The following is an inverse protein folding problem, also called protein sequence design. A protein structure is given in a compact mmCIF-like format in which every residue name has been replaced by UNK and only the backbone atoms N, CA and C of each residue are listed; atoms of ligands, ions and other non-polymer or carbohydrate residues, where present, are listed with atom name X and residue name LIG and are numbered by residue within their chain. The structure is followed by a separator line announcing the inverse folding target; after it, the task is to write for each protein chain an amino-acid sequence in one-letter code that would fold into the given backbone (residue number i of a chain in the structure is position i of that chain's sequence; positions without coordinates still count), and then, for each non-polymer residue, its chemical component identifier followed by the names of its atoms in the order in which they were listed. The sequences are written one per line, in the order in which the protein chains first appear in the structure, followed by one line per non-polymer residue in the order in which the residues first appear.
data_IF_311755005201
#
_entry.id   IF_311755005201
#
_cell.length_a   1.000
_cell.length_b   1.000
_cell.length_c   1.000
_cell.angle_alpha   90.00
_cell.angle_beta   90.00
_cell.angle_gamma   90.00
#
_symmetry.space_group_name_H-M   'P 1'
#
loop_
_entity.id
_entity.type
_entity.pdbx_description
1 polymer ?
#
# COMPACT_ATOMS: atom_id res chain seq x y z
N UNK A 1 -81.96 41.61 20.50
CA UNK A 1 -82.46 40.67 20.05
C UNK A 1 -81.19 40.05 18.94
N UNK A 2 -80.42 38.58 19.27
CA UNK A 2 -80.02 37.40 18.58
C UNK A 2 -78.40 38.17 18.69
N UNK A 3 -77.41 37.65 19.43
CA UNK A 3 -76.90 35.97 19.77
C UNK A 3 -76.48 35.83 18.68
N UNK A 4 -75.24 35.37 18.45
CA UNK A 4 -74.47 34.53 17.85
C UNK A 4 -73.46 34.31 18.47
N UNK A 5 -72.52 33.09 18.38
CA UNK A 5 -71.49 32.39 19.70
C UNK A 5 -70.54 32.06 18.78
N UNK A 6 -69.53 31.64 19.67
CA UNK A 6 -68.12 31.45 19.98
C UNK A 6 -67.99 29.82 19.07
N UNK A 7 -67.23 29.50 18.26
CA UNK A 7 -66.81 28.51 17.48
C UNK A 7 -64.88 27.97 17.57
N UNK A 8 -64.97 26.87 18.41
CA UNK A 8 -63.62 26.46 18.35
C UNK A 8 -63.72 25.31 17.92
N UNK A 9 -63.30 24.41 16.83
CA UNK A 9 -62.42 23.84 17.24
C UNK A 9 -60.81 23.37 16.28
N UNK A 10 -59.67 22.74 16.23
CA UNK A 10 -59.74 21.46 17.14
C UNK A 10 -58.31 21.98 16.92
N UNK A 11 -57.42 21.29 17.31
CA UNK A 11 -55.96 20.81 17.47
C UNK A 11 -55.49 19.59 16.30
N UNK A 12 -55.46 20.16 15.32
CA UNK A 12 -54.12 18.86 14.34
C UNK A 12 -52.87 19.45 13.97
N UNK A 13 -51.67 18.45 14.61
CA UNK A 13 -50.81 18.44 14.78
C UNK A 13 -50.05 18.03 13.28
N UNK A 14 -48.94 19.04 12.48
CA UNK A 14 -48.56 18.67 11.58
C UNK A 14 -47.07 18.61 11.94
N UNK A 15 -46.67 17.19 12.23
CA UNK A 15 -45.51 16.19 12.29
C UNK A 15 -44.74 16.36 11.02
N UNK A 16 -44.05 17.67 10.56
CA UNK A 16 -43.22 17.49 9.47
C UNK A 16 -42.04 16.63 9.66
N UNK A 17 -42.01 15.63 8.74
CA UNK A 17 -40.62 14.66 9.36
C UNK A 17 -39.78 15.40 8.82
N UNK A 18 -38.65 15.66 9.92
CA UNK A 18 -37.22 16.09 9.47
C UNK A 18 -36.34 15.07 9.42
N UNK A 19 -36.87 14.21 8.57
CA UNK A 19 -35.86 13.13 7.88
C UNK A 19 -34.36 13.50 7.53
N UNK A 20 -34.07 14.03 8.91
CA UNK A 20 -32.39 14.18 9.17
C UNK A 20 -31.63 12.74 8.97
N UNK A 21 -31.06 12.43 7.87
CA UNK A 21 -30.45 11.41 7.56
C UNK A 21 -29.18 11.37 8.50
N UNK A 22 -29.35 11.12 9.77
CA UNK A 22 -28.28 10.63 10.63
C UNK A 22 -27.94 9.11 9.92
N UNK A 23 -26.39 9.34 9.03
CA UNK A 23 -25.15 8.66 9.32
C UNK A 23 -24.10 9.34 8.73
N UNK A 24 -23.76 10.13 9.96
CA UNK A 24 -22.18 10.54 9.89
C UNK A 24 -21.03 9.86 10.91
N UNK A 25 -20.91 8.79 9.82
CA UNK A 25 -20.37 7.80 10.78
C UNK A 25 -18.70 8.59 10.69
N UNK A 26 -18.34 8.89 11.97
CA UNK A 26 -17.10 9.42 12.18
C UNK A 26 -16.14 9.13 11.47
N UNK A 27 -15.52 9.71 10.04
CA UNK A 27 -13.89 9.04 9.29
C UNK A 27 -12.97 8.98 10.62
N UNK A 28 -12.33 7.58 9.99
CA UNK A 28 -11.24 6.92 10.90
C UNK A 28 -10.10 7.82 10.39
N UNK A 29 -9.31 8.57 10.61
CA UNK A 29 -8.04 9.51 9.94
C UNK A 29 -7.21 8.79 10.86
N UNK A 30 -5.79 8.15 10.09
CA UNK A 30 -4.72 7.75 10.39
C UNK A 30 -4.04 8.65 11.10
N UNK A 31 -3.42 8.50 12.54
CA UNK A 31 -2.68 9.29 13.14
C UNK A 31 -1.91 10.19 12.85
N UNK A 32 -0.83 9.56 11.94
CA UNK A 32 0.03 10.54 11.22
C UNK A 32 -0.63 11.11 9.83
N UNK A 33 -1.75 11.02 9.28
CA UNK A 33 -2.11 11.37 8.21
C UNK A 33 -3.67 11.84 8.54
N UNK A 34 -3.46 12.94 9.21
CA UNK A 34 -4.97 13.60 9.60
C UNK A 34 -4.90 15.15 9.37
N UNK A 35 -3.46 15.37 8.51
CA UNK A 35 -4.03 16.82 8.55
C UNK A 35 -4.97 17.78 8.06
N UNK A 36 -5.46 18.99 8.87
CA UNK A 36 -6.59 19.45 8.37
C UNK A 36 -6.72 20.50 6.84
N UNK A 37 -4.65 20.74 6.26
CA UNK A 37 -5.16 21.20 5.24
C UNK A 37 -4.82 20.31 4.58
N UNK A 38 -4.83 19.10 4.46
CA UNK A 38 -4.22 18.23 3.41
C UNK A 38 -5.70 18.29 2.40
N UNK A 39 -5.27 18.53 1.04
CA UNK A 39 -6.15 18.07 -0.08
C UNK A 39 -6.96 16.89 -0.92
N UNK A 40 -6.01 15.73 -0.07
CA UNK A 40 -6.37 14.48 -1.30
C UNK A 40 -6.78 13.50 0.69
N UNK A 41 -7.46 12.60 0.20
CA UNK A 41 -8.00 11.57 1.02
C UNK A 41 -7.95 10.20 0.41
N UNK A 42 -6.63 9.36 1.22
CA UNK A 42 -6.99 8.20 0.22
C UNK A 42 -7.38 7.33 1.73
N UNK A 43 -7.91 6.22 0.83
CA UNK A 43 -8.42 4.80 1.48
C UNK A 43 -7.81 3.26 1.11
N UNK A 44 -7.77 2.17 1.92
CA UNK A 44 -7.57 0.81 1.20
C UNK A 44 -8.78 0.61 1.13
N UNK A 45 -8.75 -0.24 -0.39
CA UNK A 45 -10.19 -0.54 -0.72
C UNK A 45 -10.89 -1.71 0.15
N UNK A 46 -12.01 -1.23 0.11
CA UNK A 46 -13.17 -1.20 1.46
C UNK A 46 -12.64 -1.44 2.87
N UNK A 47 -11.90 -0.18 3.26
CA UNK A 47 -10.78 -0.17 4.41
C UNK A 47 -11.94 1.06 5.09
N UNK A 48 -11.93 1.14 6.33
CA UNK A 48 -12.36 2.68 7.18
C UNK A 48 -11.55 3.51 7.68
N UNK A 49 -10.31 3.30 7.10
CA UNK A 49 -9.23 3.82 7.61
C UNK A 49 -8.65 5.28 6.46
N UNK A 50 -8.68 6.07 6.94
CA UNK A 50 -8.59 7.25 5.97
C UNK A 50 -7.15 7.68 5.93
N UNK A 51 -6.59 8.27 4.88
CA UNK A 51 -5.27 9.26 4.49
C UNK A 51 -5.25 10.21 4.22
N UNK A 52 -5.15 11.32 5.22
CA UNK A 52 -5.02 12.74 4.56
C UNK A 52 -3.82 13.33 4.65
N UNK A 53 -3.84 14.02 3.19
CA UNK A 53 -2.10 13.99 3.44
C UNK A 53 -2.33 15.05 2.04
N UNK A 54 -1.24 15.85 1.55
CA UNK A 54 -1.44 16.44 0.30
C UNK A 54 -0.74 16.49 -0.90
N UNK A 55 -1.83 16.56 -2.03
CA UNK A 55 -1.35 16.15 -3.30
C UNK A 55 -0.07 16.56 -3.49
N UNK A 56 0.43 17.96 -4.05
CA UNK A 56 1.82 17.79 -3.58
C UNK A 56 2.68 16.51 -3.21
N UNK A 57 2.73 15.72 -2.15
CA UNK A 57 3.52 14.58 -1.78
C UNK A 57 3.51 13.68 -2.90
N UNK A 58 2.12 13.44 -3.46
CA UNK A 58 1.78 12.21 -4.27
C UNK A 58 2.86 12.76 -5.34
N UNK A 59 1.88 14.01 -6.05
CA UNK A 59 2.08 14.55 -7.64
C UNK A 59 3.98 14.48 -7.73
N UNK A 60 4.51 14.77 -6.52
CA UNK A 60 6.06 15.04 -6.98
C UNK A 60 7.07 13.52 -6.55
N UNK A 61 6.42 12.44 -6.03
CA UNK A 61 6.97 11.31 -5.66
C UNK A 61 6.18 9.73 -6.51
N UNK A 62 5.19 10.12 -7.14
CA UNK A 62 4.71 9.25 -8.21
C UNK A 62 4.02 9.88 -9.17
N UNK A 63 4.47 9.26 -10.61
CA UNK A 63 3.62 9.93 -12.07
C UNK A 63 2.82 9.74 -12.47
N UNK A 64 1.67 8.54 -11.51
CA UNK A 64 0.73 7.77 -11.71
C UNK A 64 -0.48 8.85 -11.25
N UNK A 65 -0.15 9.66 -9.52
CA UNK A 65 -0.52 10.60 -9.18
C UNK A 65 -0.45 11.76 -9.76
N UNK A 66 0.71 12.03 -10.36
CA UNK A 66 0.68 13.54 -11.53
C UNK A 66 -0.22 13.47 -12.28
N UNK A 67 -0.42 12.18 -13.19
CA UNK A 67 -0.99 12.09 -14.48
C UNK A 67 -2.80 12.32 -13.71
N UNK A 68 -3.43 11.28 -12.78
CA UNK A 68 -4.19 10.96 -12.56
C UNK A 68 -5.08 12.53 -11.83
N UNK A 69 -4.37 13.10 -10.96
CA UNK A 69 -4.67 14.70 -10.13
C UNK A 69 -4.92 15.48 -11.41
N UNK A 70 -4.20 15.81 -12.76
CA UNK A 70 -4.31 16.60 -13.89
C UNK A 70 -5.14 16.58 -14.39
N UNK A 71 -6.25 15.19 -14.42
CA UNK A 71 -7.23 14.93 -15.27
C UNK A 71 -8.32 16.11 -14.55
N UNK A 72 -9.58 16.90 -15.33
CA UNK A 72 -10.34 17.58 -14.61
C UNK A 72 -11.19 16.29 -13.99
N UNK A 73 -11.32 16.56 -12.64
CA UNK A 73 -11.94 16.14 -11.92
C UNK A 73 -13.56 16.65 -11.61
N UNK A 74 -14.63 16.15 -11.97
CA UNK A 74 -15.84 17.03 -11.87
C UNK A 74 -15.66 17.64 -10.08
N UNK A 75 -16.28 18.70 -10.91
CA UNK A 75 -16.46 19.69 -9.44
C UNK A 75 -17.39 19.01 -8.27
N UNK A 76 -16.57 18.25 -7.32
CA UNK A 76 -17.13 17.70 -6.01
C UNK A 76 -16.16 17.81 -4.96
N UNK A 77 -16.90 17.71 -3.91
CA UNK A 77 -15.95 17.93 -2.37
C UNK A 77 -14.78 16.72 -2.71
N UNK A 78 -13.65 16.61 -1.87
CA UNK A 78 -12.92 15.84 -1.37
C UNK A 78 -12.88 14.43 -1.45
N UNK A 79 -13.14 13.72 -2.56
CA UNK A 79 -13.36 12.59 -2.88
C UNK A 79 -12.43 11.65 -2.24
N UNK A 80 -12.79 10.79 -1.60
CA UNK A 80 -11.56 9.57 -1.00
C UNK A 80 -11.43 8.74 -2.06
N UNK A 81 -10.38 8.55 -2.58
CA UNK A 81 -9.42 8.12 -3.35
C UNK A 81 -9.61 6.63 -2.60
N UNK A 82 -10.39 5.41 -3.08
CA UNK A 82 -10.03 3.90 -2.97
C UNK A 82 -8.61 3.62 -3.62
N UNK A 83 -7.59 3.01 -3.00
CA UNK A 83 -6.25 2.34 -3.35
C UNK A 83 -6.52 0.97 -3.86
N UNK A 84 -6.27 0.48 -4.15
CA UNK A 84 -6.48 -1.18 -4.70
C UNK A 84 -5.82 -2.57 -3.39
N UNK A 85 -5.07 -1.63 -3.12
CA UNK A 85 -4.94 -2.17 -1.56
C UNK A 85 -5.54 -2.77 -0.50
N UNK A 86 -5.76 -4.05 -0.05
CA UNK A 86 -6.92 -4.69 0.67
C UNK A 86 -6.79 -3.80 2.40
N UNK A 87 -7.66 -3.51 2.90
CA UNK A 87 -7.21 -3.31 4.18
C UNK A 87 -7.10 -4.68 4.77
N UNK A 88 -5.69 -4.75 5.16
CA UNK A 88 -4.72 -5.97 5.80
C UNK A 88 -5.30 -6.35 7.53
N UNK A 89 -5.33 -7.30 7.38
CA UNK A 89 -6.19 -8.07 8.73
C UNK A 89 -5.17 -7.61 9.86
N UNK A 90 -3.90 -7.35 9.24
CA UNK A 90 -2.84 -6.84 10.89
C UNK A 90 -2.07 -5.42 10.17
N UNK A 91 -1.69 -4.71 10.90
CA UNK A 91 -0.61 -3.56 10.75
C UNK A 91 0.80 -4.31 10.75
N UNK A 92 2.04 -3.79 9.65
CA UNK A 92 1.62 -2.56 9.21
C UNK A 92 0.90 -2.93 7.64
N UNK A 93 0.26 -1.48 7.41
CA UNK A 93 -0.50 -1.72 6.41
C UNK A 93 0.11 -0.96 5.03
N UNK A 94 0.20 -1.76 3.90
CA UNK A 94 0.51 -1.96 2.79
C UNK A 94 1.15 0.05 2.17
N UNK A 95 -0.64 0.30 2.34
CA UNK A 95 -0.77 1.51 1.71
C UNK A 95 0.09 2.59 3.12
N UNK A 96 0.01 1.94 4.45
CA UNK A 96 0.91 3.29 5.71
C UNK A 96 2.05 3.09 5.25
N UNK A 97 2.56 1.85 4.82
CA UNK A 97 3.61 2.33 4.74
C UNK A 97 4.22 2.33 3.23
N UNK A 98 3.74 3.05 2.15
CA UNK A 98 3.75 3.63 1.72
C UNK A 98 3.76 4.75 1.38
N UNK A 99 2.47 5.55 2.06
CA UNK A 99 2.55 6.65 2.12
C UNK A 99 3.76 7.35 3.65
N UNK A 100 4.03 6.72 4.40
CA UNK A 100 5.08 6.86 4.87
C UNK A 100 6.74 7.48 4.35
N UNK A 101 6.92 6.18 3.48
CA UNK A 101 8.39 6.70 2.70
C UNK A 101 7.84 7.64 1.57
N UNK A 102 6.81 8.18 0.78
CA UNK A 102 6.46 9.30 -0.40
C UNK A 102 6.69 10.57 0.99
N UNK A 103 5.99 10.29 2.17
CA UNK A 103 6.10 11.54 2.94
C UNK A 103 7.20 11.85 3.81
N UNK A 104 8.46 11.21 3.58
CA UNK A 104 9.38 11.06 4.55
C UNK A 104 9.13 10.95 6.07
N UNK A 105 8.49 10.05 6.57
CA UNK A 105 8.12 9.91 7.45
C UNK A 105 8.78 8.86 8.32
N UNK A 106 9.09 8.20 9.48
CA UNK A 106 9.44 7.19 10.30
C UNK A 106 8.96 6.25 9.55
N UNK A 107 9.76 4.73 8.91
CA UNK A 107 9.02 3.38 8.80
C UNK A 107 8.97 2.59 10.19
N UNK A 108 8.22 2.50 9.72
CA UNK A 108 7.67 0.66 10.51
C UNK A 108 8.60 0.09 10.70
N UNK A 109 8.72 -1.33 11.33
CA UNK A 109 9.42 -2.42 11.31
C UNK A 109 9.17 -3.51 10.47
N UNK A 110 9.62 -3.69 9.09
CA UNK A 110 9.23 -4.30 8.16
C UNK A 110 9.99 -5.60 8.13
N UNK A 111 9.20 -7.04 8.69
CA UNK A 111 10.57 -8.04 8.85
C UNK A 111 10.08 -9.35 8.39
N UNK A 112 9.41 -9.32 7.29
CA UNK A 112 9.21 -10.71 5.91
C UNK A 112 9.19 -9.90 4.92
N UNK A 113 9.76 -10.60 3.97
CA UNK A 113 9.77 -10.70 2.43
C UNK A 113 8.30 -10.60 1.76
N UNK A 114 6.87 -11.04 2.69
CA UNK A 114 5.52 -11.00 1.88
C UNK A 114 5.44 -9.42 1.85
N UNK A 115 5.62 -8.64 3.15
CA UNK A 115 5.02 -7.11 3.47
C UNK A 115 6.00 -6.25 2.16
N UNK A 116 7.29 -7.01 1.92
CA UNK A 116 8.55 -6.33 0.69
C UNK A 116 7.84 -6.41 -0.52
N UNK A 117 7.30 -7.90 -0.90
CA UNK A 117 6.46 -8.05 -2.01
C UNK A 117 5.35 -7.25 -2.48
N UNK A 118 4.39 -6.96 -1.45
CA UNK A 118 3.14 -5.84 -1.58
C UNK A 118 3.68 -4.41 -1.82
N UNK A 119 5.01 -4.07 -1.23
CA UNK A 119 5.32 -2.72 -1.23
C UNK A 119 5.62 -2.74 -2.39
N UNK A 120 6.64 -3.29 -3.13
CA UNK A 120 7.18 -2.96 -4.69
C UNK A 120 6.04 -3.32 -5.42
N UNK A 121 5.19 -4.38 -5.27
CA UNK A 121 4.08 -4.27 -5.99
C UNK A 121 3.21 -3.01 -6.51
N UNK A 122 3.08 -2.54 -5.04
CA UNK A 122 2.21 -1.03 -5.01
C UNK A 122 2.81 0.24 -5.84
N UNK A 123 4.33 -0.10 -4.67
CA UNK A 123 5.24 1.13 -5.27
C UNK A 123 5.59 0.87 -7.12
N UNK A 124 5.50 -0.51 -7.49
CA UNK A 124 5.82 -0.39 -8.97
C UNK A 124 4.21 0.04 -9.70
N UNK A 125 3.22 -0.77 -9.18
CA UNK A 125 1.50 0.09 -10.02
C UNK A 125 1.45 1.34 -9.68
N UNK A 126 1.89 1.85 -8.93
CA UNK A 126 1.93 3.18 -8.77
C UNK A 126 2.94 4.52 -9.11
N UNK A 127 3.42 3.55 -9.69
CA UNK A 127 5.00 4.47 -10.01
C UNK A 127 5.80 5.71 -9.23
N UNK A 128 6.28 4.90 -8.16
CA UNK A 128 6.93 5.00 -7.10
C UNK A 128 8.40 4.87 -6.71
N UNK A 129 9.13 5.36 -7.57
CA UNK A 129 10.87 4.99 -7.52
C UNK A 129 11.07 5.05 -6.45
N UNK A 130 10.88 6.08 -5.24
CA UNK A 130 11.10 6.49 -4.21
C UNK A 130 10.89 4.99 -2.81
N UNK A 131 9.82 4.62 -2.81
CA UNK A 131 9.70 3.31 -2.01
C UNK A 131 10.29 2.23 -2.26
N UNK A 132 10.42 1.93 -3.87
CA UNK A 132 11.21 0.85 -4.82
C UNK A 132 12.77 0.62 -4.33
N UNK A 133 13.20 2.64 -3.98
CA UNK A 133 14.96 2.13 -3.46
C UNK A 133 14.92 1.87 -2.55
N UNK A 134 14.20 2.42 -1.14
CA UNK A 134 13.76 2.42 0.11
C UNK A 134 14.06 0.55 0.28
N UNK A 135 13.02 -0.39 -0.21
CA UNK A 135 13.13 -1.59 -0.04
C UNK A 135 14.49 -2.33 -0.75
N UNK A 136 14.91 -1.83 -1.82
CA UNK A 136 15.79 -2.46 -2.28
C UNK A 136 17.41 -2.41 -0.90
N UNK A 137 17.67 -1.05 -0.17
CA UNK A 137 18.31 -0.72 0.76
C UNK A 137 18.14 -1.99 1.87
N UNK A 138 16.38 -2.41 2.12
CA UNK A 138 15.92 -2.77 3.11
C UNK A 138 16.46 -4.21 3.40
N UNK A 139 16.34 -4.79 2.03
CA UNK A 139 16.53 -5.92 1.95
C UNK A 139 18.42 -6.60 1.97
N UNK A 140 18.91 -5.71 1.68
CA UNK A 140 20.49 -5.79 2.11
C UNK A 140 20.42 -5.69 4.05
N UNK A 141 19.52 -5.83 4.58
CA UNK A 141 20.12 -5.69 5.87
C UNK A 141 19.15 -7.10 6.78
N UNK A 142 19.63 -7.41 7.88
CA UNK A 142 18.79 -8.39 8.99
C UNK A 142 17.50 -8.11 9.06
N UNK A 143 16.43 -8.88 8.75
CA UNK A 143 16.72 -9.98 9.06
C UNK A 143 16.76 -11.09 7.20
N UNK A 144 16.40 -9.86 6.66
CA UNK A 144 16.63 -10.02 5.07
C UNK A 144 17.15 -10.86 4.40
N UNK A 145 18.74 -11.00 5.00
CA UNK A 145 19.82 -11.49 4.67
C UNK A 145 19.92 -13.22 4.79
N UNK A 146 18.97 -13.46 6.13
CA UNK A 146 19.07 -15.29 5.66
C UNK A 146 18.38 -15.88 4.93
N UNK A 147 17.71 -14.86 4.45
CA UNK A 147 16.95 -15.87 2.95
C UNK A 147 16.91 -15.48 2.35
N UNK A 148 18.65 -15.80 1.49
CA UNK A 148 19.30 -15.91 -0.17
C UNK A 148 18.53 -15.63 -1.11
N UNK A 149 17.48 -17.36 -0.93
CA UNK A 149 16.74 -17.20 -2.29
C UNK A 149 15.54 -16.30 -2.50
N UNK A 150 15.12 -15.59 -1.58
CA UNK A 150 14.31 -14.50 -1.29
C UNK A 150 14.83 -13.69 -1.81
N UNK A 151 15.90 -12.87 -1.73
CA UNK A 151 16.88 -12.19 -1.67
C UNK A 151 16.92 -12.11 -3.17
N UNK A 152 17.60 -13.00 -4.24
CA UNK A 152 18.06 -13.55 -5.29
C UNK A 152 16.43 -13.24 -5.89
N UNK A 153 15.65 -13.51 -5.08
CA UNK A 153 14.09 -13.96 -6.61
C UNK A 153 13.92 -12.07 -6.79
N UNK A 154 14.16 -11.48 -5.64
CA UNK A 154 13.31 -10.12 -5.42
C UNK A 154 14.22 -9.37 -6.36
N UNK A 155 15.44 -9.23 -6.31
CA UNK A 155 16.63 -8.72 -6.87
C UNK A 155 16.48 -9.00 -8.64
N UNK A 156 16.64 -10.23 -8.84
CA UNK A 156 16.05 -10.45 -10.13
C UNK A 156 14.94 -10.19 -10.77
N UNK A 157 13.96 -10.22 -10.38
CA UNK A 157 13.00 -9.45 -10.87
C UNK A 157 12.66 -8.06 -10.81
N UNK A 158 13.58 -7.40 -10.10
CA UNK A 158 13.56 -6.19 -10.10
C UNK A 158 14.80 -5.37 -10.68
N UNK A 159 15.75 -5.98 -11.10
CA UNK A 159 16.96 -5.92 -11.94
C UNK A 159 18.17 -5.56 -10.90
N UNK A 160 17.96 -5.92 -9.93
CA UNK A 160 19.32 -5.23 -8.75
C UNK A 160 19.90 -6.52 -9.29
N UNK A 161 21.11 -5.76 -10.05
CA UNK A 161 22.03 -6.93 -10.26
C UNK A 161 23.07 -7.27 -9.33
N UNK A 162 23.35 -6.05 -8.57
CA UNK A 162 24.60 -5.97 -7.43
C UNK A 162 23.98 -6.94 -6.34
N UNK A 163 22.74 -7.04 -6.24
CA UNK A 163 22.16 -7.50 -4.83
C UNK A 163 21.91 -9.10 -5.21
N UNK A 164 21.51 -9.44 -6.60
CA UNK A 164 21.28 -10.62 -7.03
C UNK A 164 22.50 -11.29 -7.19
N UNK A 165 23.47 -10.70 -7.53
CA UNK A 165 24.95 -11.32 -7.19
C UNK A 165 25.33 -11.64 -5.61
N UNK A 166 25.26 -10.89 -5.11
CA UNK A 166 25.27 -11.13 -3.51
C UNK A 166 24.80 -12.35 -2.94
N UNK A 167 23.54 -12.16 -3.51
CA UNK A 167 22.37 -13.28 -2.60
C UNK A 167 22.96 -14.76 -3.61
N UNK A 168 23.10 -14.93 -4.61
CA UNK A 168 23.05 -15.85 -5.43
C UNK A 168 24.49 -16.63 -4.86
N UNK A 169 25.74 -15.62 -4.57
CA UNK A 169 26.37 -16.37 -3.82
C UNK A 169 26.49 -17.03 -2.36
N UNK A 170 25.38 -16.05 -1.67
CA UNK A 170 25.09 -16.85 -0.44
C UNK A 170 24.15 -18.23 -0.68
N UNK A 171 23.59 -18.26 -1.61
CA UNK A 171 22.57 -19.37 -1.66
C UNK A 171 23.88 -20.30 -2.04
N UNK A 172 24.99 -20.37 -2.13
CA UNK A 172 25.67 -21.44 -2.65
C UNK A 172 25.88 -22.45 -0.72
N UNK A 173 25.57 -21.91 -0.04
CA UNK A 173 26.03 -22.70 1.56
C UNK A 173 24.55 -23.72 1.65
N UNK A 174 23.27 -23.40 0.72
CA UNK A 174 22.67 -24.53 0.36
C UNK A 174 22.41 -25.80 -0.62
N UNK A 175 21.70 -26.43 -0.23
CA UNK A 175 20.99 -27.45 -1.13
C UNK A 175 20.04 -27.01 -1.87
N UNK A 176 20.19 -26.93 -3.54
CA UNK A 176 19.27 -26.31 -4.47
C UNK A 176 18.19 -27.33 -4.46
N UNK A 177 18.36 -28.88 -4.17
CA UNK A 177 17.32 -30.37 -4.23
C UNK A 177 16.45 -30.08 -3.20
N UNK A 178 16.67 -29.30 -2.09
CA UNK A 178 16.16 -29.22 -0.90
C UNK A 178 14.46 -29.33 -1.17
N UNK A 179 13.48 -30.09 -0.67
CA UNK A 179 12.11 -29.60 -0.85
C UNK A 179 11.80 -28.23 -0.45
N UNK A 180 12.36 -27.41 0.67
CA UNK A 180 11.69 -26.33 1.02
C UNK A 180 12.46 -25.40 0.42
N UNK A 181 13.26 -25.49 -0.55
CA UNK A 181 14.17 -24.57 -1.55
C UNK A 181 13.19 -24.51 -2.87
N UNK A 182 12.30 -25.45 -3.31
CA UNK A 182 11.75 -25.65 -4.72
C UNK A 182 10.78 -24.29 -4.82
N UNK A 183 10.09 -24.06 -3.77
CA UNK A 183 8.72 -23.00 -4.23
C UNK A 183 9.28 -21.61 -4.61
N UNK A 184 10.54 -21.53 -3.91
CA UNK A 184 11.03 -20.20 -4.18
C UNK A 184 12.13 -20.32 -5.53
N UNK A 185 12.56 -21.37 -6.04
CA UNK A 185 13.04 -21.76 -7.50
C UNK A 185 12.18 -21.35 -8.52
N UNK A 186 11.04 -21.96 -7.94
CA UNK A 186 9.96 -22.08 -8.96
C UNK A 186 9.21 -20.67 -9.17
N UNK A 187 9.05 -19.46 -8.37
CA UNK A 187 9.01 -18.01 -8.46
C UNK A 187 10.41 -17.27 -8.94
N UNK A 188 11.22 -17.72 -9.63
CA UNK A 188 12.70 -17.48 -10.64
C UNK A 188 12.08 -17.43 -12.33
N UNK A 189 12.02 -16.19 -12.60
CA UNK A 189 12.88 -16.78 -14.23
C UNK A 189 13.43 -18.14 -14.97
N UNK A 190 13.28 -18.51 -15.85
CA UNK A 190 13.64 -19.38 -16.29
C UNK A 190 16.00 -19.09 -16.46
N UNK A 191 15.61 -17.76 -16.97
CA UNK A 191 17.30 -17.45 -16.89
C UNK A 191 17.76 -17.38 -15.65
N UNK A 192 16.77 -16.48 -14.84
CA UNK A 192 17.38 -16.81 -13.23
C UNK A 192 17.87 -17.90 -12.74
N UNK A 193 17.17 -19.14 -12.59
CA UNK A 193 17.13 -20.44 -12.24
C UNK A 193 18.69 -20.97 -13.36
N UNK A 194 18.42 -20.47 -14.27
CA UNK A 194 19.70 -21.64 -15.08
C UNK A 194 20.91 -20.92 -14.91
N UNK A 195 21.08 -19.47 -14.59
CA UNK A 195 21.49 -18.81 -13.75
C UNK A 195 22.62 -19.17 -12.20
N UNK A 196 21.54 -19.70 -11.56
CA UNK A 196 21.90 -20.10 -10.13
C UNK A 196 22.42 -21.18 -10.27
N UNK A 197 21.61 -22.32 -11.57
CA UNK A 197 22.09 -23.90 -11.65
C UNK A 197 23.76 -23.57 -12.30
N UNK A 198 23.69 -23.28 -13.22
CA UNK A 198 25.30 -22.83 -13.31
C UNK A 198 26.08 -22.40 -12.16
N UNK A 199 25.97 -21.66 -11.64
CA UNK A 199 26.73 -21.21 -10.39
C UNK A 199 26.88 -22.13 -9.54
N UNK A 200 25.77 -22.88 -9.48
CA UNK A 200 26.10 -24.14 -8.33
C UNK A 200 26.71 -25.22 -8.84
N UNK A 201 26.71 -25.53 -9.89
CA UNK A 201 27.76 -26.59 -10.21
C UNK A 201 29.01 -26.16 -10.69
N UNK A 202 29.52 -24.85 -10.79
CA UNK A 202 30.72 -24.53 -10.91
C UNK A 202 31.48 -24.16 -9.30
N UNK A 203 30.87 -24.67 -8.43
CA UNK A 203 31.16 -24.64 -7.31
C UNK A 203 31.67 -26.13 -7.09
N UNK A 204 30.99 -26.92 -7.57
CA UNK A 204 31.32 -28.30 -7.18
C UNK A 204 32.66 -29.01 -8.18
N UNK A 205 32.89 -28.30 -9.02
CA UNK A 205 34.31 -28.38 -9.91
C UNK A 205 35.19 -28.23 -9.42
N UNK A 206 35.27 -26.63 -8.87
CA UNK A 206 36.16 -26.11 -8.38
C UNK A 206 36.79 -26.72 -7.02
#
# INVERSE_FOLDING_TARGET
MNSSPTFTPDLMQSESEESKTDTDASQVFHPSFSSSDGDIVLAAKGGNLFFRLHSFVLKTTSSWFRTMLSLPQGQSALEVIYMDEEEGTHPPYTLDLLLRMVSGLPLLPVADYDVVDKILFAAEKYDMPGPVSTMRLLVMTPPFLDQPFRLYTVACRYGWEAEARFASTQTLEHCLHDPEVRPLLQRLSTDALLNLYALHHSRKEA
#
